data_IF_321243004239
#
_entry.id   IF_321243004239
#
_cell.length_a   1.000
_cell.length_b   1.000
_cell.length_c   1.000
_cell.angle_alpha   90.00
_cell.angle_beta   90.00
_cell.angle_gamma   90.00
#
_symmetry.space_group_name_H-M   'P 1'
#
loop_
_entity.id
_entity.type
_entity.pdbx_description
1 polymer ?
#
# COMPACT_ATOMS: atom_id res chain seq x y z
N UNK A 1 -52.44 -1.46 49.65
CA UNK A 1 -50.91 -2.21 50.41
C UNK A 1 -49.48 -2.67 48.71
N UNK A 2 -49.75 -2.07 47.93
CA UNK A 2 -48.78 -2.36 47.12
C UNK A 2 -47.69 -3.29 47.23
N UNK A 3 -47.15 -4.70 46.85
CA UNK A 3 -46.38 -5.18 47.71
C UNK A 3 -44.91 -4.58 46.96
N UNK A 4 -44.00 -4.19 47.71
CA UNK A 4 -43.10 -3.41 47.58
C UNK A 4 -41.45 -4.43 46.79
N UNK A 5 -42.19 -5.86 47.55
CA UNK A 5 -41.23 -6.70 46.39
C UNK A 5 -41.63 -6.90 44.93
N UNK A 6 -42.55 -6.44 44.52
CA UNK A 6 -42.88 -6.54 42.65
C UNK A 6 -41.88 -5.47 42.24
N UNK A 7 -41.20 -4.54 42.71
CA UNK A 7 -40.64 -3.49 42.24
C UNK A 7 -39.34 -3.50 41.96
N UNK A 8 -38.98 -4.50 43.14
CA UNK A 8 -37.22 -5.19 43.26
C UNK A 8 -37.10 -6.17 42.27
N UNK A 9 -37.86 -6.77 42.08
CA UNK A 9 -37.72 -8.07 40.88
C UNK A 9 -37.09 -7.23 39.13
N UNK A 10 -38.01 -6.37 38.92
CA UNK A 10 -37.73 -5.93 37.58
C UNK A 10 -36.50 -5.47 37.61
N UNK A 11 -35.89 -4.04 38.61
CA UNK A 11 -34.91 -3.25 38.95
C UNK A 11 -33.26 -4.69 39.21
N UNK A 12 -33.80 -5.81 39.63
CA UNK A 12 -32.34 -6.42 39.53
C UNK A 12 -32.47 -7.33 38.18
N UNK A 13 -32.81 -7.66 37.32
CA UNK A 13 -33.11 -8.37 36.44
C UNK A 13 -32.66 -6.85 35.58
N UNK A 14 -32.85 -5.70 35.22
CA UNK A 14 -32.62 -4.52 34.43
C UNK A 14 -31.20 -4.40 35.22
N UNK A 15 -31.04 -4.82 36.19
CA UNK A 15 -29.22 -3.80 36.24
C UNK A 15 -28.12 -5.20 36.38
N UNK A 16 -28.88 -6.54 36.13
CA UNK A 16 -28.02 -7.74 35.73
C UNK A 16 -27.91 -7.63 34.28
N UNK A 17 -28.96 -7.12 33.28
CA UNK A 17 -28.97 -7.00 32.02
C UNK A 17 -28.00 -5.95 31.51
N UNK A 18 -28.14 -4.97 32.39
CA UNK A 18 -26.99 -3.64 31.97
C UNK A 18 -25.60 -3.88 32.21
N UNK A 19 -25.16 -5.38 33.40
CA UNK A 19 -24.14 -5.48 33.50
C UNK A 19 -23.59 -6.34 32.47
N UNK A 20 -24.27 -7.29 31.75
CA UNK A 20 -24.12 -8.49 30.88
C UNK A 20 -23.70 -7.59 29.55
N UNK A 21 -24.23 -6.45 29.34
CA UNK A 21 -23.45 -5.44 28.45
C UNK A 21 -22.02 -4.81 28.17
N UNK A 22 -21.20 -4.76 28.95
CA UNK A 22 -19.71 -4.60 29.48
C UNK A 22 -18.77 -5.34 29.44
N UNK A 23 -19.16 -6.78 28.53
CA UNK A 23 -18.47 -7.75 27.94
C UNK A 23 -17.47 -6.80 26.34
N UNK A 24 -16.39 -6.29 26.86
CA UNK A 24 -15.44 -5.70 26.26
C UNK A 24 -15.16 -6.63 25.36
N UNK A 25 -14.90 -6.45 24.08
CA UNK A 25 -14.45 -7.30 23.12
C UNK A 25 -13.04 -7.49 23.65
N UNK A 26 -12.21 -8.89 24.07
CA UNK A 26 -10.57 -9.01 24.39
C UNK A 26 -9.91 -8.62 22.68
N UNK A 27 -9.08 -7.47 22.72
CA UNK A 27 -8.29 -7.23 21.59
C UNK A 27 -7.71 -8.51 21.11
N UNK A 28 -8.36 -9.28 19.83
CA UNK A 28 -7.04 -9.91 19.13
C UNK A 28 -5.71 -9.79 19.02
N UNK A 29 -5.26 -10.63 19.94
CA UNK A 29 -4.25 -10.77 19.46
C UNK A 29 -3.45 -10.68 18.37
N UNK A 30 -2.52 -9.96 17.70
CA UNK A 30 -1.48 -10.41 16.50
C UNK A 30 -0.73 -11.20 16.89
N UNK A 31 -0.90 -12.54 15.81
CA UNK A 31 0.11 -13.30 16.13
C UNK A 31 1.50 -12.75 15.72
N UNK A 32 2.35 -13.85 16.25
CA UNK A 32 4.30 -13.59 15.94
C UNK A 32 4.20 -13.95 14.70
N UNK A 33 4.66 -13.10 14.25
CA UNK A 33 5.31 -13.01 12.54
C UNK A 33 6.41 -14.03 12.23
N UNK A 34 6.08 -14.87 10.94
CA UNK A 34 6.62 -16.09 10.54
C UNK A 34 8.34 -15.58 10.05
N UNK A 35 8.72 -16.95 10.57
CA UNK A 35 10.06 -16.68 9.96
C UNK A 35 10.11 -16.68 7.89
N UNK A 36 10.96 -15.56 7.59
CA UNK A 36 10.70 -15.53 5.85
C UNK A 36 12.69 -16.11 5.73
N UNK A 37 12.59 -16.47 4.46
CA UNK A 37 13.66 -16.54 3.70
C UNK A 37 13.78 -15.16 3.04
N UNK A 38 14.01 -13.84 3.93
CA UNK A 38 14.12 -12.28 3.48
C UNK A 38 15.20 -11.94 4.20
N UNK A 39 16.24 -10.65 3.91
CA UNK A 39 17.38 -9.93 4.10
C UNK A 39 16.07 -9.31 5.09
N UNK A 40 15.52 -8.55 4.55
CA UNK A 40 13.75 -7.70 5.19
C UNK A 40 13.16 -7.54 4.81
N UNK A 41 11.83 -7.39 5.35
CA UNK A 41 10.10 -7.32 5.03
C UNK A 41 10.01 -6.05 6.17
N UNK A 42 8.46 -5.34 5.45
CA UNK A 42 7.72 -5.02 6.22
C UNK A 42 6.08 -5.09 5.73
N UNK A 43 5.29 -5.84 6.78
CA UNK A 43 3.42 -5.83 6.72
C UNK A 43 3.25 -4.30 7.20
N UNK A 44 2.40 -3.43 6.18
CA UNK A 44 1.82 -1.83 7.01
C UNK A 44 0.81 -2.47 6.61
N UNK A 45 -0.62 -1.49 7.49
CA UNK A 45 -1.81 -1.35 7.38
C UNK A 45 -2.04 -0.32 6.95
N UNK A 46 -2.59 -0.38 5.58
CA UNK A 46 -2.58 0.88 4.31
C UNK A 46 -3.26 2.12 5.25
N UNK A 47 -4.80 2.18 5.47
CA UNK A 47 -5.14 2.83 6.27
C UNK A 47 -4.41 3.40 7.72
N UNK A 48 -4.24 2.88 9.04
CA UNK A 48 -4.03 3.03 9.64
C UNK A 48 -2.55 4.03 9.99
N UNK A 49 -1.68 3.51 8.65
CA UNK A 49 0.22 2.93 8.90
C UNK A 49 0.59 2.32 9.85
N UNK A 50 -0.15 1.51 10.59
CA UNK A 50 0.20 0.43 11.82
C UNK A 50 1.57 -0.65 11.45
N UNK A 51 2.44 -0.71 11.09
CA UNK A 51 3.40 -2.02 11.26
C UNK A 51 2.70 -2.69 11.70
N UNK A 52 2.57 -4.17 11.14
CA UNK A 52 1.85 -5.70 11.42
C UNK A 52 2.96 -6.36 11.79
N UNK A 53 4.29 -6.50 11.02
CA UNK A 53 5.29 -7.37 11.04
C UNK A 53 6.02 -6.39 10.18
N UNK A 54 7.51 -7.12 11.10
CA UNK A 54 8.46 -6.19 10.22
C UNK A 54 10.34 -7.03 10.33
N UNK A 55 10.97 -6.83 9.57
CA UNK A 55 12.54 -7.25 9.88
C UNK A 55 13.40 -6.84 9.02
N UNK A 56 14.15 -5.73 10.11
CA UNK A 56 14.95 -5.16 9.22
C UNK A 56 14.86 -3.98 8.26
N UNK A 57 13.28 -3.35 8.41
CA UNK A 57 12.72 -2.30 7.28
C UNK A 57 13.61 -1.05 7.21
N UNK A 58 14.08 -0.47 8.52
CA UNK A 58 15.36 0.66 8.40
C UNK A 58 16.53 0.14 8.04
N UNK A 59 16.55 -1.17 7.47
CA UNK A 59 18.13 -1.47 6.85
C UNK A 59 18.26 -0.98 5.54
N UNK A 60 19.45 -0.23 5.25
CA UNK A 60 19.51 0.34 4.06
C UNK A 60 20.15 -1.13 2.84
N UNK A 61 18.96 -1.52 1.86
CA UNK A 61 19.27 -2.14 0.94
C UNK A 61 19.11 -1.77 -0.58
N UNK A 62 19.92 -2.42 -1.18
CA UNK A 62 19.70 -2.32 -3.05
C UNK A 62 18.82 -2.75 -3.37
N UNK A 63 17.81 -1.51 -3.58
CA UNK A 63 16.06 -1.68 -3.89
C UNK A 63 16.18 -2.54 -5.34
N UNK A 64 17.34 -2.34 -6.37
CA UNK A 64 17.04 -2.56 -7.58
C UNK A 64 16.00 -2.27 -8.54
N UNK A 65 15.13 -2.87 -9.47
CA UNK A 65 14.54 -2.21 -9.98
C UNK A 65 12.91 -1.82 -8.77
N UNK A 66 12.75 -1.53 -7.59
CA UNK A 66 12.08 -1.52 -6.82
C UNK A 66 12.11 0.29 -7.06
N UNK A 67 13.63 0.33 -7.46
CA UNK A 67 13.61 2.31 -7.39
C UNK A 67 12.70 2.65 -8.41
N UNK A 68 12.36 1.69 -9.64
CA UNK A 68 11.46 2.31 -10.33
C UNK A 68 9.75 2.69 -9.43
N UNK A 69 9.28 2.27 -8.45
CA UNK A 69 7.59 2.86 -7.58
C UNK A 69 8.13 4.35 -7.66
N UNK A 70 9.70 4.63 -7.62
CA UNK A 70 10.01 6.27 -7.11
C UNK A 70 9.70 7.38 -8.71
N UNK A 71 10.27 6.50 -9.53
CA UNK A 71 10.31 7.22 -11.55
C UNK A 71 8.69 7.16 -11.35
N UNK A 72 8.12 6.07 -11.31
CA UNK A 72 6.18 6.30 -11.44
C UNK A 72 5.62 7.14 -10.32
N UNK A 73 6.07 6.96 -9.31
CA UNK A 73 5.19 8.47 -8.38
C UNK A 73 5.52 9.79 -8.67
N UNK A 74 6.66 10.10 -9.44
CA UNK A 74 7.10 11.49 -9.85
C UNK A 74 5.82 11.69 -10.86
N UNK A 75 5.81 10.58 -11.72
CA UNK A 75 5.34 10.58 -13.01
C UNK A 75 3.61 11.14 -12.64
N UNK A 76 3.98 10.08 -11.55
CA UNK A 76 1.69 10.37 -11.40
C UNK A 76 1.38 11.81 -10.49
N UNK A 77 2.62 11.96 -10.21
CA UNK A 77 2.52 13.32 -9.46
C UNK A 77 2.47 14.28 -10.34
N UNK A 78 3.29 14.62 -11.26
CA UNK A 78 2.79 15.27 -12.40
C UNK A 78 2.04 15.71 -12.87
N UNK A 79 1.16 14.15 -13.32
CA UNK A 79 -0.43 13.51 -14.14
C UNK A 79 -1.08 14.53 -13.25
N UNK A 80 -1.32 13.92 -11.55
CA UNK A 80 -1.91 14.72 -11.40
C UNK A 80 -2.39 16.01 -10.90
N UNK A 81 -0.76 16.94 -10.86
CA UNK A 81 -0.94 18.56 -11.15
C UNK A 81 -1.15 19.29 -12.39
N UNK A 82 -1.69 18.08 -13.14
CA UNK A 82 -2.11 18.92 -14.51
C UNK A 82 -0.82 19.30 -15.68
N UNK A 83 0.47 18.89 -15.34
CA UNK A 83 1.88 19.68 -15.71
C UNK A 83 2.24 18.21 -17.06
N UNK A 84 1.41 17.45 -16.95
CA UNK A 84 1.61 16.16 -18.11
C UNK A 84 0.46 15.91 -18.71
N UNK A 85 -0.04 15.19 -19.48
CA UNK A 85 -1.09 14.02 -19.88
C UNK A 85 -0.77 12.69 -20.17
N UNK A 86 -1.54 11.94 -19.66
CA UNK A 86 -1.41 10.37 -20.50
C UNK A 86 -1.08 10.32 -21.88
N UNK A 87 -1.76 11.14 -22.48
CA UNK A 87 -1.53 11.17 -24.60
C UNK A 87 -0.65 12.42 -24.74
N UNK A 88 0.54 13.06 -24.16
CA UNK A 88 1.89 13.28 -24.16
C UNK A 88 2.21 12.45 -24.68
N UNK A 89 3.28 12.71 -26.26
CA UNK A 89 4.42 12.51 -26.58
C UNK A 89 5.68 13.02 -26.12
N UNK A 90 6.56 11.96 -25.72
CA UNK A 90 7.65 11.90 -25.20
C UNK A 90 8.91 11.77 -26.19
N UNK A 91 9.74 12.46 -26.48
CA UNK A 91 10.74 11.47 -28.20
C UNK A 91 11.71 10.79 -27.31
N UNK A 92 11.96 9.46 -27.59
CA UNK A 92 12.86 9.10 -27.03
C UNK A 92 14.55 9.15 -27.66
N UNK A 93 15.31 9.40 -26.30
CA UNK A 93 16.60 9.72 -26.88
C UNK A 93 16.97 8.51 -26.83
N UNK A 94 18.56 8.72 -27.61
CA UNK A 94 19.53 7.88 -28.08
C UNK A 94 19.81 7.26 -26.45
N UNK A 95 19.82 7.61 -25.46
CA UNK A 95 20.26 7.25 -23.92
C UNK A 95 19.32 6.05 -23.44
N UNK A 96 17.86 6.56 -23.64
CA UNK A 96 16.92 5.07 -23.48
C UNK A 96 16.96 4.26 -24.38
N UNK A 97 16.81 4.41 -25.42
CA UNK A 97 17.02 3.06 -26.45
C UNK A 97 18.49 2.05 -26.31
N UNK A 98 19.31 2.52 -25.66
CA UNK A 98 20.93 2.09 -24.88
C UNK A 98 20.86 1.35 -23.85
N UNK A 99 19.91 1.87 -22.89
CA UNK A 99 19.46 1.12 -21.49
C UNK A 99 19.64 -0.44 -21.78
N UNK A 100 20.35 -0.79 -21.08
CA UNK A 100 20.90 -2.34 -20.99
C UNK A 100 19.49 -2.59 -19.69
N UNK A 101 19.40 -4.25 -19.67
CA UNK A 101 18.35 -5.11 -18.98
C UNK A 101 17.08 -5.37 -19.36
N UNK A 102 15.99 -5.15 -18.41
CA UNK A 102 14.38 -5.12 -19.06
C UNK A 102 14.42 -4.05 -20.15
N UNK A 103 13.40 -3.86 -21.03
CA UNK A 103 12.95 -3.42 -21.54
C UNK A 103 11.58 -3.43 -22.84
N UNK A 104 10.87 -2.24 -23.31
CA UNK A 104 10.12 -2.03 -23.98
C UNK A 104 9.98 -2.37 -25.21
N UNK A 105 11.23 -2.04 -25.46
CA UNK A 105 11.46 -2.00 -27.16
C UNK A 105 11.69 -0.56 -28.15
N UNK A 106 11.18 0.13 -27.20
CA UNK A 106 11.17 1.81 -27.87
C UNK A 106 11.80 2.09 -28.70
N UNK A 107 11.64 2.92 -30.23
CA UNK A 107 12.22 2.93 -31.06
C UNK A 107 13.36 4.65 -30.93
N UNK A 108 14.50 4.76 -31.02
CA UNK A 108 15.87 6.02 -31.02
C UNK A 108 14.46 7.04 -32.33
N UNK A 109 14.15 8.55 -31.23
CA UNK A 109 13.43 9.64 -31.83
C UNK A 109 12.19 9.15 -32.29
N UNK A 110 11.56 7.81 -32.00
CA UNK A 110 9.84 7.91 -32.15
C UNK A 110 9.09 8.50 -30.89
N UNK A 111 8.08 8.80 -31.14
CA UNK A 111 7.23 9.67 -30.15
C UNK A 111 6.33 8.63 -29.51
N UNK A 112 6.64 7.96 -28.10
CA UNK A 112 5.67 7.43 -26.99
C UNK A 112 4.57 8.02 -26.09
N UNK A 113 3.42 7.42 -26.28
CA UNK A 113 2.93 8.35 -25.34
C UNK A 113 3.04 8.12 -24.00
N UNK A 114 2.68 9.21 -23.03
CA UNK A 114 2.98 9.24 -21.78
C UNK A 114 2.59 7.62 -20.91
N UNK A 115 1.27 7.17 -21.33
CA UNK A 115 0.93 5.90 -20.68
C UNK A 115 1.52 4.64 -21.42
N UNK A 116 2.05 4.92 -22.75
CA UNK A 116 2.78 3.22 -23.27
C UNK A 116 3.77 3.30 -22.11
N UNK A 117 4.60 4.55 -22.23
CA UNK A 117 6.09 4.63 -21.38
C UNK A 117 5.40 3.81 -19.99
N UNK A 118 4.40 4.28 -19.32
CA UNK A 118 4.20 3.76 -17.89
C UNK A 118 3.73 2.04 -18.02
N UNK A 119 3.22 2.12 -19.14
CA UNK A 119 3.03 0.71 -18.85
C UNK A 119 4.06 -0.37 -19.18
N UNK A 120 4.97 0.01 -19.91
CA UNK A 120 6.62 -0.07 -20.22
C UNK A 120 7.21 -0.21 -18.94
N UNK A 121 7.16 0.88 -17.86
CA UNK A 121 7.66 0.48 -16.56
C UNK A 121 7.33 -0.13 -15.64
N UNK A 122 5.81 -0.17 -15.67
CA UNK A 122 5.09 -1.18 -14.44
C UNK A 122 4.58 -2.08 -14.93
N UNK A 123 4.28 -2.61 -16.16
CA UNK A 123 4.39 -3.95 -16.56
C UNK A 123 5.72 -4.99 -17.14
N UNK A 124 6.76 -4.46 -17.93
CA UNK A 124 8.12 -4.87 -18.50
C UNK A 124 8.93 -4.45 -17.24
N UNK A 125 8.76 -3.60 -16.53
CA UNK A 125 10.34 -3.15 -15.74
C UNK A 125 11.29 -2.49 -16.94
N UNK A 126 10.73 -2.14 -18.04
CA UNK A 126 11.71 -1.41 -19.13
C UNK A 126 12.19 -0.26 -18.66
N UNK A 127 13.71 -0.49 -18.34
CA UNK A 127 14.81 0.70 -18.54
C UNK A 127 14.68 1.78 -19.65
N UNK A 128 14.50 1.41 -20.81
CA UNK A 128 14.22 2.51 -22.05
C UNK A 128 13.13 3.01 -21.95
N UNK A 129 12.09 2.90 -21.32
CA UNK A 129 10.60 3.81 -20.32
C UNK A 129 10.64 4.50 -19.74
#
# INVERSE_FOLDING_TARGET
MIRIQAIFQPLIVFTFLLSSTLISAAPQATPAAPQLAAKGYVLQDFHSGQIIAELNSDQQMEPASLTKMKTTYVVAHELHSGNISLADKVTISNKAWRMPGSRMFVEVNSQVSIEDLLKGIIIQSGNDA
#
